data_IF_706151878771
#
_entry.id   IF_706151878771
#
_cell.length_a   1.000
_cell.length_b   1.000
_cell.length_c   1.000
_cell.angle_alpha   90.00
_cell.angle_beta   90.00
_cell.angle_gamma   90.00
#
_symmetry.space_group_name_H-M   'P 1'
#
loop_
_entity.id
_entity.type
_entity.pdbx_description
1 polymer ?
#
# COMPACT_ATOMS: atom_id res chain seq x y z
N UNK A 1 14.25 14.24 9.24
CA UNK A 1 14.44 13.16 9.09
C UNK A 1 13.97 12.62 8.22
N UNK A 2 14.98 11.48 6.59
CA UNK A 2 14.17 10.64 6.08
C UNK A 2 13.30 10.10 6.06
N UNK A 3 13.36 9.36 7.42
CA UNK A 3 12.19 8.40 7.94
C UNK A 3 11.18 8.95 8.64
N UNK A 4 11.24 10.61 8.95
CA UNK A 4 9.79 10.58 9.37
C UNK A 4 8.95 11.06 8.40
N UNK A 5 9.44 11.66 7.26
CA UNK A 5 9.02 12.22 6.20
C UNK A 5 8.16 11.06 4.94
N UNK A 6 8.93 9.87 4.88
CA UNK A 6 8.12 8.66 4.57
C UNK A 6 7.33 8.25 5.51
N UNK A 7 7.35 8.13 6.53
CA UNK A 7 6.45 7.76 7.15
C UNK A 7 5.16 8.82 7.18
N UNK A 8 5.39 10.01 7.43
CA UNK A 8 4.32 10.81 7.09
C UNK A 8 3.47 10.64 5.55
N UNK A 9 4.77 10.78 4.57
CA UNK A 9 3.91 10.19 3.22
C UNK A 9 3.19 9.35 3.17
N UNK A 10 3.34 7.95 3.82
CA UNK A 10 2.92 6.77 4.03
C UNK A 10 1.27 6.89 4.42
N UNK A 11 1.24 7.36 5.79
CA UNK A 11 0.14 7.83 6.74
C UNK A 11 -0.70 8.88 5.98
N UNK A 12 -0.36 9.77 5.30
CA UNK A 12 -0.96 10.33 4.06
C UNK A 12 -2.06 9.78 3.42
N UNK A 13 -1.09 8.71 2.37
CA UNK A 13 -1.62 7.92 1.24
C UNK A 13 -2.57 7.23 2.18
N UNK A 14 -2.64 6.18 2.93
CA UNK A 14 -3.70 5.59 3.53
C UNK A 14 -4.53 6.51 4.63
N UNK A 15 -4.42 7.64 4.77
CA UNK A 15 -5.18 8.49 5.20
C UNK A 15 -6.57 8.69 4.22
N UNK A 16 -5.82 9.30 2.73
CA UNK A 16 -6.64 9.59 1.54
C UNK A 16 -7.65 8.01 1.48
N UNK A 17 -7.43 7.14 1.76
CA UNK A 17 -8.01 5.84 1.12
C UNK A 17 -9.00 5.83 2.38
N UNK A 18 -9.21 6.20 3.85
CA UNK A 18 -9.92 6.40 4.79
C UNK A 18 -11.04 6.87 4.45
N UNK A 19 -10.42 8.19 4.09
CA UNK A 19 -11.52 9.52 4.25
C UNK A 19 -12.59 9.35 2.49
N UNK A 20 -12.27 8.22 1.76
CA UNK A 20 -12.70 7.99 0.37
C UNK A 20 -14.29 7.49 0.65
N UNK A 21 -14.58 7.91 0.07
CA UNK A 21 -16.10 7.58 0.32
C UNK A 21 -16.30 6.06 -0.79
N UNK A 22 -16.02 5.75 -1.62
CA UNK A 22 -16.09 5.11 -2.41
C UNK A 22 -14.62 4.76 -2.72
N UNK A 23 -14.07 3.35 -2.47
CA UNK A 23 -12.86 2.83 -2.80
C UNK A 23 -12.87 2.18 -3.76
N UNK A 24 -12.56 2.34 -4.77
CA UNK A 24 -12.30 2.12 -6.58
C UNK A 24 -10.67 1.46 -6.65
N UNK A 25 -10.87 1.30 -7.69
CA UNK A 25 -9.41 0.35 -7.96
C UNK A 25 -8.84 1.86 -8.58
N UNK A 26 -8.89 3.23 -8.75
CA UNK A 26 -8.25 4.18 -9.23
C UNK A 26 -7.56 4.35 -7.95
N UNK A 27 -8.51 4.69 -7.23
CA UNK A 27 -8.04 5.36 -5.57
C UNK A 27 -7.11 4.27 -5.32
N UNK A 28 -7.10 3.25 -5.33
CA UNK A 28 -5.69 1.74 -4.78
C UNK A 28 -4.30 2.28 -5.48
N UNK A 29 -4.82 2.14 -6.68
CA UNK A 29 -3.65 2.90 -7.60
C UNK A 29 -3.07 4.10 -7.41
N UNK A 30 -3.76 5.16 -7.28
CA UNK A 30 -3.35 6.50 -6.39
C UNK A 30 -2.54 6.14 -5.68
N UNK A 31 -3.61 5.41 -4.14
CA UNK A 31 -2.47 5.02 -3.06
C UNK A 31 -0.88 4.50 -3.11
N UNK A 32 -1.10 3.62 -4.07
CA UNK A 32 0.00 2.45 -4.09
C UNK A 32 1.26 3.41 -5.38
N UNK A 33 0.50 4.34 -5.64
CA UNK A 33 1.60 5.05 -6.67
C UNK A 33 2.43 5.95 -5.69
N UNK A 34 1.45 6.62 -4.57
CA UNK A 34 2.17 7.64 -3.96
C UNK A 34 3.68 7.01 -2.25
N UNK A 35 2.79 5.81 -2.22
CA UNK A 35 3.49 4.76 -1.28
C UNK A 35 4.62 4.19 -2.04
N UNK A 36 5.17 4.13 -3.45
CA UNK A 36 5.99 3.63 -4.35
C UNK A 36 6.69 4.97 -4.22
N UNK A 37 6.26 6.12 -4.97
CA UNK A 37 6.86 7.45 -4.54
C UNK A 37 7.64 7.57 -3.26
N UNK A 38 7.30 7.73 -2.75
CA UNK A 38 7.73 7.64 -1.43
C UNK A 38 9.00 6.86 -1.37
N UNK A 39 8.65 5.52 -1.07
CA UNK A 39 9.84 4.07 -0.82
C UNK A 39 10.76 5.02 -2.06
N UNK A 40 11.24 4.67 -3.30
CA UNK A 40 11.75 5.08 -4.37
C UNK A 40 12.75 6.60 -3.75
N UNK A 41 11.76 7.71 -3.32
CA UNK A 41 12.70 8.71 -2.54
C UNK A 41 13.71 7.95 -1.48
N UNK A 42 13.73 7.09 -0.36
CA UNK A 42 13.90 6.49 0.60
C UNK A 42 15.26 5.63 0.23
N UNK A 43 15.36 5.64 -0.99
CA UNK A 43 16.38 4.63 -1.90
C UNK A 43 16.23 3.23 -1.65
N UNK A 44 14.90 2.86 -2.12
CA UNK A 44 14.24 1.66 -2.06
C UNK A 44 14.67 0.82 -2.92
N UNK A 45 15.01 -0.11 -3.69
CA UNK A 45 15.08 -0.78 -4.74
C UNK A 45 13.97 -0.80 -5.32
N UNK A 46 14.00 -0.87 -7.32
CA UNK A 46 13.05 -0.57 -7.85
C UNK A 46 12.16 -1.95 -7.77
N UNK A 47 12.93 -2.81 -7.86
CA UNK A 47 12.19 -4.50 -8.02
C UNK A 47 11.54 -4.72 -6.77
N UNK A 48 11.70 -4.58 -5.55
CA UNK A 48 11.13 -4.78 -4.00
C UNK A 48 9.40 -3.74 -4.79
N UNK A 49 9.60 -2.53 -5.19
CA UNK A 49 9.04 -1.55 -5.35
C UNK A 49 7.91 -1.82 -6.14
N UNK A 50 7.93 -2.63 -7.26
CA UNK A 50 7.41 -3.36 -8.26
C UNK A 50 6.81 -4.31 -7.45
N UNK A 51 7.30 -5.61 -6.75
CA UNK A 51 6.94 -6.44 -6.47
C UNK A 51 5.67 -5.69 -5.35
N UNK A 52 6.54 -5.59 -4.54
CA UNK A 52 4.82 -4.49 -3.35
C UNK A 52 3.65 -4.05 -4.17
N UNK A 53 3.65 -3.90 -5.42
CA UNK A 53 2.98 -3.04 -5.73
C UNK A 53 2.26 -4.34 -6.38
N UNK A 54 2.39 -5.10 -7.07
CA UNK A 54 1.78 -6.59 -7.87
C UNK A 54 1.25 -6.92 -6.59
N UNK A 55 2.21 -7.24 -5.59
CA UNK A 55 1.76 -8.23 -4.62
C UNK A 55 0.45 -7.98 -3.82
N UNK A 56 0.05 -6.60 -3.64
CA UNK A 56 -0.75 -5.85 -2.81
C UNK A 56 -2.08 -6.08 -3.98
N UNK A 57 -1.57 -5.37 -5.34
CA UNK A 57 -2.66 -5.68 -6.01
C UNK A 57 -2.97 -7.24 -6.37
N UNK A 58 -2.54 -8.61 -6.25
CA UNK A 58 -3.12 -9.48 -6.07
C UNK A 58 -3.67 -9.89 -4.88
N UNK A 59 -3.47 -9.28 -3.70
CA UNK A 59 -4.17 -10.00 -2.56
C UNK A 59 -5.17 -8.83 -2.15
N UNK A 60 -5.34 -7.40 -3.00
CA UNK A 60 -6.44 -6.60 -2.72
C UNK A 60 -7.56 -7.05 -4.17
N UNK A 61 -8.21 -8.28 -4.25
CA UNK A 61 -9.05 -8.56 -5.11
C UNK A 61 -10.60 -8.10 -5.16
N UNK A 62 -10.67 -6.67 -5.16
CA UNK A 62 -11.57 -5.88 -5.00
C UNK A 62 -13.41 -6.43 -5.49
N UNK A 63 -13.18 -7.42 -6.41
CA UNK A 63 -14.44 -7.85 -6.85
C UNK A 63 -14.75 -9.33 -6.03
N UNK A 64 -13.85 -9.59 -5.36
CA UNK A 64 -13.97 -10.43 -4.25
C UNK A 64 -14.06 -10.04 -3.00
N UNK A 65 -13.64 -8.90 -2.90
CA UNK A 65 -14.44 -8.33 -1.13
C UNK A 65 -15.90 -8.28 -1.24
N UNK A 66 -16.68 -9.45 0.21
CA UNK A 66 -17.42 -9.32 0.19
C UNK A 66 -18.24 -7.72 0.60
N UNK A 67 -19.63 -7.46 -0.40
CA UNK A 67 -20.45 -6.48 0.30
C UNK A 67 -20.29 -6.32 1.44
N UNK A 68 -19.39 -5.21 2.24
CA UNK A 68 -19.67 -5.52 3.85
C UNK A 68 -18.71 -5.02 5.00
N UNK A 69 -17.41 -5.60 4.43
CA UNK A 69 -16.27 -5.59 4.86
C UNK A 69 -15.96 -4.02 4.14
N UNK A 70 -14.99 -3.62 5.68
CA UNK A 70 -14.40 -2.06 5.42
C UNK A 70 -13.65 -2.13 4.41
N UNK A 71 -13.49 -2.08 3.14
CA UNK A 71 -12.47 -2.62 2.03
C UNK A 71 -11.21 -1.59 2.74
N UNK A 72 -11.35 -0.19 3.29
CA UNK A 72 -10.56 0.38 3.45
C UNK A 72 -9.13 -0.51 4.53
N UNK A 73 -9.76 -0.91 5.66
CA UNK A 73 -9.61 -1.47 6.31
C UNK A 73 -8.41 -2.45 5.86
N UNK A 74 -9.19 -3.67 4.45
CA UNK A 74 -8.33 -4.79 3.96
C UNK A 74 -7.54 -4.26 3.62
N UNK A 75 -7.46 -3.45 2.82
CA UNK A 75 -6.41 -2.33 2.03
C UNK A 75 -5.24 -2.48 2.69
N UNK A 76 -5.50 -1.08 3.73
CA UNK A 76 -4.54 -0.50 4.55
C UNK A 76 -3.54 -2.43 5.17
N UNK A 77 -4.66 -3.07 5.95
CA UNK A 77 -3.83 -4.27 6.70
C UNK A 77 -3.00 -5.06 5.59
N UNK A 78 -3.22 -5.41 3.92
CA UNK A 78 -2.14 -5.72 2.79
C UNK A 78 -1.40 -5.22 2.70
N UNK A 79 -1.70 -3.90 2.72
CA UNK A 79 -0.19 -2.79 2.29
C UNK A 79 0.81 -3.07 3.70
N UNK A 80 0.22 -2.96 4.76
CA UNK A 80 0.81 -3.15 6.23
C UNK A 80 1.45 -4.54 6.13
N UNK A 81 1.08 -5.76 6.05
CA UNK A 81 1.64 -7.10 5.69
C UNK A 81 2.69 -6.85 4.60
N UNK A 82 2.22 -6.63 3.00
CA UNK A 82 3.42 -6.13 2.31
C UNK A 82 4.50 -5.63 2.66
N UNK A 83 4.71 -4.68 3.05
CA UNK A 83 5.66 -3.87 3.61
C UNK A 83 6.21 -4.06 4.83
N UNK A 84 5.56 -4.85 5.83
CA UNK A 84 6.07 -5.94 7.03
C UNK A 84 7.22 -7.50 5.85
N UNK A 85 6.56 -7.36 5.37
CA UNK A 85 7.12 -8.72 4.63
C UNK A 85 8.00 -8.23 3.63
N UNK A 86 8.50 -6.91 3.28
CA UNK A 86 9.66 -6.27 2.61
C UNK A 86 10.68 -6.44 3.45
N UNK A 87 10.27 -6.16 4.45
CA UNK A 87 11.27 -5.92 5.87
C UNK A 87 11.86 -6.74 6.01
N UNK A 88 10.86 -8.20 6.18
CA UNK A 88 11.27 -9.48 7.46
C UNK A 88 12.12 -9.95 6.25
N UNK A 89 12.48 -9.50 5.25
CA UNK A 89 13.68 -10.40 4.56
C UNK A 89 13.21 -12.01 4.10
N UNK A 90 11.98 -12.02 3.79
CA UNK A 90 11.32 -13.07 3.14
C UNK A 90 12.05 -13.88 1.73
N UNK A 91 13.21 -14.15 1.97
CA UNK A 91 13.92 -15.78 1.32
C UNK A 91 12.96 -16.47 1.71
N UNK A 92 12.77 -17.33 1.57
CA UNK A 92 13.02 -18.52 2.49
C UNK A 92 14.06 -19.60 2.55
#
# INVERSE_FOLDING_TARGET
MVLAELGQRITQALGSLNSAAVVDEAVLDACLKEIATALLQADVNVRLVANLRNNVKKRVNMDQMASGLNKQKVIEKAVFDELVSMLDGGDP
#
